data_IF_029572916485
#
_entry.id   IF_029572916485
#
_cell.length_a   1.000
_cell.length_b   1.000
_cell.length_c   1.000
_cell.angle_alpha   90.00
_cell.angle_beta   90.00
_cell.angle_gamma   90.00
#
_symmetry.space_group_name_H-M   'P 1'
#
loop_
_entity.id
_entity.type
_entity.pdbx_description
1 polymer ?
#
# COMPACT_ATOMS: atom_id res chain seq x y z
N UNK A 1 -44.36 -7.94 32.60
CA UNK A 1 -44.03 -8.91 31.02
C UNK A 1 -43.99 -8.36 30.11
N UNK A 2 -44.77 -7.10 29.28
CA UNK A 2 -44.32 -6.42 28.90
C UNK A 2 -43.21 -5.02 28.43
N UNK A 3 -42.61 -4.60 30.09
CA UNK A 3 -41.93 -3.98 30.54
C UNK A 3 -40.66 -4.04 30.23
N UNK A 4 -39.97 -5.59 30.56
CA UNK A 4 -39.25 -6.36 30.45
C UNK A 4 -38.37 -6.54 29.67
N UNK A 5 -39.54 -6.62 28.37
CA UNK A 5 -39.06 -7.25 27.17
C UNK A 5 -38.46 -6.21 26.41
N UNK A 6 -39.28 -4.91 26.56
CA UNK A 6 -38.87 -3.20 26.03
C UNK A 6 -37.61 -3.09 26.28
N UNK A 7 -36.86 -3.17 27.73
CA UNK A 7 -35.87 -3.25 28.62
C UNK A 7 -34.58 -3.84 27.73
N UNK A 8 -34.85 -5.21 27.23
CA UNK A 8 -34.34 -5.90 27.25
C UNK A 8 -33.86 -5.62 25.17
N UNK A 9 -34.89 -5.11 24.33
CA UNK A 9 -35.02 -5.04 23.42
C UNK A 9 -33.85 -3.65 22.72
N UNK A 10 -33.82 -2.79 24.03
CA UNK A 10 -33.23 -1.99 24.31
C UNK A 10 -31.65 -1.22 24.40
N UNK A 11 -31.66 -2.61 25.09
CA UNK A 11 -30.03 -3.16 25.43
C UNK A 11 -29.38 -3.61 24.44
N UNK A 12 -30.15 -4.65 23.50
CA UNK A 12 -29.69 -5.16 22.53
C UNK A 12 -29.36 -4.36 21.20
N UNK A 13 -30.32 -3.00 21.32
CA UNK A 13 -30.09 -1.88 19.78
C UNK A 13 -28.94 -1.16 20.50
N UNK A 14 -28.88 -0.90 21.43
CA UNK A 14 -27.71 0.13 21.94
C UNK A 14 -26.10 -0.94 21.85
N UNK A 15 -26.30 -2.04 22.07
CA UNK A 15 -25.14 -2.89 21.67
C UNK A 15 -24.58 -3.22 20.56
N UNK A 16 -25.72 -3.13 19.47
CA UNK A 16 -25.75 -3.10 18.00
C UNK A 16 -25.03 -1.95 17.24
N UNK A 17 -25.63 -0.75 18.39
CA UNK A 17 -25.16 0.49 17.81
C UNK A 17 -24.03 0.76 18.27
N UNK A 18 -23.46 0.95 18.92
CA UNK A 18 -21.80 0.70 19.41
C UNK A 18 -21.34 -0.41 18.58
N UNK A 19 -21.67 -1.45 18.19
CA UNK A 19 -20.95 -2.33 17.86
C UNK A 19 -20.63 -1.65 15.88
N UNK A 20 -21.60 -1.13 15.65
CA UNK A 20 -21.59 -0.76 13.84
C UNK A 20 -20.98 0.90 14.28
N UNK A 21 -20.84 1.39 15.08
CA UNK A 21 -20.08 2.48 14.98
C UNK A 21 -18.34 2.43 15.42
N UNK A 22 -17.99 1.61 15.69
CA UNK A 22 -16.93 1.27 16.47
C UNK A 22 -15.73 0.60 15.16
N UNK A 23 -16.19 -0.13 14.09
CA UNK A 23 -15.59 -0.95 13.28
C UNK A 23 -15.24 -0.19 12.04
N UNK A 24 -15.60 0.72 11.94
CA UNK A 24 -14.94 1.12 10.84
C UNK A 24 -14.28 2.76 10.63
N UNK A 25 -13.29 3.15 10.87
CA UNK A 25 -12.47 4.14 11.22
C UNK A 25 -11.56 3.56 9.90
N UNK A 26 -12.21 4.54 8.77
CA UNK A 26 -11.49 4.12 7.33
C UNK A 26 -10.13 5.18 6.93
N UNK A 27 -10.47 6.19 7.92
CA UNK A 27 -9.45 7.25 8.06
C UNK A 27 -7.91 7.03 8.18
N UNK A 28 -7.66 5.42 9.04
CA UNK A 28 -6.35 5.31 9.23
C UNK A 28 -5.94 3.83 7.68
N UNK A 29 -6.72 3.71 6.96
CA UNK A 29 -6.94 2.20 5.91
C UNK A 29 -6.24 2.73 4.91
N UNK A 30 -5.32 2.42 4.00
CA UNK A 30 -4.93 2.34 2.87
C UNK A 30 -5.65 2.49 1.91
N UNK A 31 -6.12 3.68 1.23
CA UNK A 31 -6.78 4.25 0.11
C UNK A 31 -5.93 3.80 -0.98
N UNK A 32 -6.17 3.09 -1.71
CA UNK A 32 -4.98 2.70 -2.88
C UNK A 32 -5.45 3.79 -4.36
N UNK A 33 -6.74 4.16 -4.09
CA UNK A 33 -7.46 4.75 -4.92
C UNK A 33 -8.29 6.00 -5.11
N UNK A 34 -7.55 7.31 -3.97
CA UNK A 34 -8.20 8.72 -3.99
C UNK A 34 -6.91 9.23 -4.99
N UNK A 35 -7.02 10.22 -6.28
CA UNK A 35 -6.17 10.88 -6.67
C UNK A 35 -5.99 11.87 -5.89
N UNK A 36 -6.86 12.74 -5.12
CA UNK A 36 -6.61 14.21 -4.29
C UNK A 36 -5.52 13.71 -3.79
N UNK A 37 -5.88 12.47 -2.47
CA UNK A 37 -5.27 12.29 -1.69
C UNK A 37 -3.38 11.89 -2.20
N UNK A 38 -3.40 11.52 -3.29
CA UNK A 38 -2.02 11.40 -4.14
C UNK A 38 -1.51 12.64 -4.69
N UNK A 39 -2.46 13.33 -4.95
CA UNK A 39 -1.64 14.59 -5.41
C UNK A 39 -1.30 15.78 -4.06
N UNK A 40 -1.69 15.37 -2.92
CA UNK A 40 -2.03 16.20 -1.48
C UNK A 40 -0.37 15.42 -1.28
N UNK A 41 -0.43 13.96 -1.21
CA UNK A 41 1.02 13.79 -0.77
C UNK A 41 1.88 14.01 -1.48
N UNK A 42 1.78 14.08 -2.82
CA UNK A 42 3.36 14.27 -3.64
C UNK A 42 3.31 15.58 -3.40
N UNK A 43 2.58 16.70 -3.30
CA UNK A 43 2.92 18.35 -3.24
C UNK A 43 3.81 18.22 -1.16
N UNK A 44 3.05 17.56 -0.31
CA UNK A 44 3.84 17.39 0.88
C UNK A 44 5.25 17.07 1.08
N UNK A 45 5.31 15.63 -0.05
CA UNK A 45 6.82 15.31 -0.31
C UNK A 45 7.29 16.07 -1.58
N UNK A 46 6.98 17.12 -2.16
CA UNK A 46 7.68 17.95 -3.46
C UNK A 46 8.69 17.20 -4.49
N UNK A 47 7.32 16.03 -4.54
CA UNK A 47 7.72 14.81 -5.96
C UNK A 47 7.31 14.06 -6.40
N UNK A 48 6.94 13.86 -7.59
CA UNK A 48 5.88 13.02 -7.76
C UNK A 48 6.60 11.29 -7.96
N UNK A 49 6.05 10.38 -7.31
CA UNK A 49 7.19 9.25 -7.24
C UNK A 49 7.60 8.64 -8.44
N UNK A 50 6.64 9.17 -9.79
CA UNK A 50 7.09 8.73 -11.01
C UNK A 50 8.65 9.90 -11.41
N UNK A 51 8.59 10.57 -11.24
CA UNK A 51 9.95 11.41 -11.24
C UNK A 51 11.57 10.74 -10.71
N UNK A 52 11.20 9.88 -9.95
CA UNK A 52 12.42 9.22 -9.13
C UNK A 52 12.14 7.72 -9.46
N UNK A 53 10.91 6.94 -9.49
CA UNK A 53 11.25 5.79 -10.19
C UNK A 53 11.64 5.49 -11.55
N UNK A 54 12.28 4.57 -12.11
CA UNK A 54 12.99 4.45 -13.61
C UNK A 54 14.29 4.86 -13.54
N UNK A 55 15.32 5.23 -12.68
CA UNK A 55 16.43 6.19 -12.52
C UNK A 55 17.57 5.12 -12.28
N UNK A 56 17.41 3.94 -11.29
CA UNK A 56 17.75 3.31 -10.82
C UNK A 56 18.05 1.68 -11.80
N UNK A 57 17.22 1.34 -12.75
CA UNK A 57 17.06 0.14 -13.55
C UNK A 57 16.11 0.58 -14.66
N UNK A 58 16.99 2.04 -15.34
CA UNK A 58 16.18 2.37 -16.69
C UNK A 58 16.05 1.48 -18.22
N UNK A 59 16.72 0.22 -18.00
CA UNK A 59 16.39 -0.79 -18.86
C UNK A 59 15.25 -1.55 -18.68
N UNK A 60 14.20 -1.45 -17.50
CA UNK A 60 13.60 -2.13 -16.70
C UNK A 60 12.26 -1.40 -16.73
N UNK A 61 11.27 -1.64 -18.13
CA UNK A 61 10.03 -0.84 -18.54
C UNK A 61 8.97 -1.42 -17.87
N UNK A 62 7.52 -0.35 -17.67
CA UNK A 62 6.22 -1.14 -17.71
C UNK A 62 5.83 -2.17 -18.58
N UNK A 63 5.07 -3.09 -18.17
CA UNK A 63 4.57 -4.33 -19.08
C UNK A 63 5.65 -5.38 -19.81
N UNK A 64 7.33 -4.79 -18.85
CA UNK A 64 8.08 -6.36 -19.06
C UNK A 64 7.60 -7.20 -18.32
N UNK A 65 7.76 -9.05 -18.19
CA UNK A 65 8.00 -10.03 -17.24
C UNK A 65 9.39 -10.38 -17.32
N UNK A 66 9.77 -10.75 -15.89
CA UNK A 66 11.17 -10.77 -15.48
C UNK A 66 10.84 -12.20 -14.87
N UNK A 67 11.67 -12.80 -15.28
CA UNK A 67 11.09 -14.39 -14.42
C UNK A 67 13.11 -15.10 -14.96
N UNK A 68 13.42 -15.72 -14.14
CA UNK A 68 14.01 -17.23 -13.93
C UNK A 68 15.01 -17.35 -15.30
N UNK A 69 14.68 -17.28 -16.28
CA UNK A 69 15.31 -16.73 -17.68
C UNK A 69 16.23 -15.87 -18.07
N UNK A 70 15.51 -14.67 -17.53
CA UNK A 70 15.58 -13.27 -18.03
C UNK A 70 16.48 -12.20 -16.98
N UNK A 71 16.15 -12.91 -15.82
CA UNK A 71 16.26 -11.72 -14.28
C UNK A 71 17.72 -11.04 -14.74
N UNK A 72 18.58 -12.22 -14.86
CA UNK A 72 20.32 -11.66 -15.18
C UNK A 72 20.46 -10.88 -16.42
N UNK A 73 19.77 -10.36 -17.33
CA UNK A 73 19.53 -9.48 -18.58
C UNK A 73 19.75 -8.28 -18.20
N UNK A 74 19.49 -7.65 -16.63
CA UNK A 74 19.21 -6.74 -15.50
C UNK A 74 19.63 -6.21 -14.75
N UNK A 75 20.79 -5.54 -14.99
CA UNK A 75 21.83 -5.62 -13.73
C UNK A 75 21.28 -4.37 -12.66
N UNK A 76 20.15 -3.75 -13.38
CA UNK A 76 19.68 -2.50 -12.47
C UNK A 76 19.13 -3.38 -10.94
N UNK A 77 18.28 -4.53 -11.77
CA UNK A 77 17.38 -5.51 -11.20
C UNK A 77 17.97 -5.94 -9.26
N UNK A 78 19.06 -5.97 -9.69
CA UNK A 78 20.29 -6.27 -8.06
C UNK A 78 19.75 -4.86 -6.90
N UNK A 79 19.92 -3.91 -7.65
CA UNK A 79 19.79 -2.60 -6.74
C UNK A 79 18.28 -2.62 -6.21
N UNK A 80 17.32 -2.80 -7.24
CA UNK A 80 15.88 -2.69 -6.59
C UNK A 80 15.30 -3.74 -5.46
N UNK A 81 16.31 -4.47 -5.80
CA UNK A 81 15.69 -6.24 -4.66
C UNK A 81 16.52 -6.57 -3.79
N UNK A 82 16.26 -6.68 -2.50
CA UNK A 82 16.93 -7.42 -1.56
C UNK A 82 17.59 -8.62 -1.81
N UNK A 83 18.92 -8.97 -1.49
CA UNK A 83 19.57 -9.71 -2.01
C UNK A 83 19.23 -11.57 -2.02
N UNK A 84 18.36 -11.71 -0.85
CA UNK A 84 17.05 -12.79 -0.28
C UNK A 84 16.27 -12.74 -1.72
N UNK A 85 15.66 -11.79 -2.07
CA UNK A 85 14.87 -12.01 -3.05
C UNK A 85 15.22 -11.94 -4.37
N UNK A 86 15.97 -11.30 -4.73
CA UNK A 86 16.81 -11.51 -6.31
C UNK A 86 17.57 -12.43 -6.00
N UNK A 87 18.03 -13.54 -5.12
CA UNK A 87 18.86 -14.80 -5.50
C UNK A 87 17.34 -15.89 -5.60
N UNK A 88 16.52 -15.77 -5.23
CA UNK A 88 15.12 -16.03 -5.30
C UNK A 88 14.66 -16.40 -7.13
N UNK A 89 15.30 -15.25 -7.56
CA UNK A 89 14.92 -15.73 -9.23
C UNK A 89 15.36 -16.72 -9.67
N UNK A 90 16.80 -17.09 -9.43
CA UNK A 90 17.09 -18.26 -9.79
C UNK A 90 15.89 -19.52 -9.33
N UNK A 91 15.71 -20.45 -10.80
CA UNK A 91 14.70 -21.64 -10.70
C UNK A 91 15.14 -22.48 -9.84
N UNK A 92 16.40 -22.73 -9.58
CA UNK A 92 17.17 -23.72 -8.41
C UNK A 92 17.22 -23.06 -7.09
N UNK A 93 16.57 -21.75 -6.73
CA UNK A 93 16.50 -21.61 -5.24
C UNK A 93 15.56 -22.55 -4.59
N UNK A 94 16.06 -22.46 -3.27
CA UNK A 94 15.48 -23.40 -2.46
C UNK A 94 13.85 -23.31 -2.44
N UNK A 95 13.04 -21.56 -2.71
CA UNK A 95 11.99 -20.86 -2.68
C UNK A 95 12.26 -20.08 -4.10
N UNK A 96 11.64 -20.63 -5.27
CA UNK A 96 11.65 -19.53 -6.68
C UNK A 96 10.55 -18.64 -6.00
N UNK A 97 11.19 -17.79 -7.06
CA UNK A 97 9.80 -16.89 -7.29
C UNK A 97 9.33 -16.65 -8.33
N UNK A 98 7.79 -16.60 -8.46
CA UNK A 98 6.98 -16.52 -9.34
C UNK A 98 7.44 -15.39 -10.98
N UNK A 99 7.01 -15.59 -12.16
CA UNK A 99 7.53 -13.87 -12.42
C UNK A 99 7.10 -13.22 -12.24
N UNK A 100 7.76 -11.88 -12.41
CA UNK A 100 7.54 -10.33 -11.61
C UNK A 100 6.66 -9.70 -13.24
N UNK A 101 5.78 -9.34 -12.93
CA UNK A 101 5.48 -8.24 -13.97
C UNK A 101 5.29 -6.97 -13.02
N UNK A 102 6.12 -6.33 -14.47
CA UNK A 102 5.84 -5.07 -14.06
C UNK A 102 5.18 -3.84 -14.73
N UNK A 103 4.35 -3.26 -13.59
CA UNK A 103 3.69 -2.10 -13.93
C UNK A 103 3.93 -0.78 -14.28
N UNK A 104 2.78 -0.27 -14.34
CA UNK A 104 3.60 1.48 -14.36
C UNK A 104 3.41 1.64 -12.91
N UNK A 105 3.93 2.42 -12.53
CA UNK A 105 4.61 2.50 -11.07
C UNK A 105 2.93 3.86 -10.64
N UNK A 106 2.22 3.14 -10.02
CA UNK A 106 1.30 4.64 -9.45
C UNK A 106 2.01 5.59 -8.40
N UNK A 107 0.98 6.75 -8.03
CA UNK A 107 1.27 7.26 -7.52
C UNK A 107 0.83 6.94 -6.03
N UNK A 108 1.89 6.50 -4.64
CA UNK A 108 1.07 6.25 -3.74
C UNK A 108 1.15 7.29 -3.21
N UNK A 109 0.07 7.22 -1.84
CA UNK A 109 -0.04 7.84 -0.35
C UNK A 109 -0.95 7.31 0.40
N UNK A 110 0.02 8.22 1.82
CA UNK A 110 -0.94 7.23 3.04
C UNK A 110 -2.17 7.76 3.24
N UNK A 111 -2.82 6.92 3.85
CA UNK A 111 -4.53 7.02 4.81
C UNK A 111 -4.59 8.74 5.40
N UNK A 112 -5.51 9.18 4.88
CA UNK A 112 -5.62 10.69 5.38
C UNK A 112 -5.46 10.55 7.20
N UNK A 113 -5.89 9.91 7.89
CA UNK A 113 -5.00 10.66 9.17
C UNK A 113 -3.59 10.66 9.22
N UNK A 114 -2.91 9.67 8.83
CA UNK A 114 -1.43 9.54 8.87
C UNK A 114 -0.89 10.80 8.06
N UNK A 115 -1.26 11.69 7.07
CA UNK A 115 -1.23 12.71 6.41
C UNK A 115 -1.05 13.83 7.15
N UNK A 116 -2.34 13.87 7.73
CA UNK A 116 -2.55 14.77 9.25
C UNK A 116 -1.50 14.41 10.08
N UNK A 117 -1.30 14.01 10.94
CA UNK A 117 -0.34 13.95 11.68
C UNK A 117 1.27 13.85 11.26
N UNK A 118 1.80 13.52 10.49
CA UNK A 118 2.64 13.76 9.64
C UNK A 118 2.76 15.31 9.48
N UNK A 119 1.94 16.03 9.01
CA UNK A 119 1.80 17.87 8.77
C UNK A 119 1.78 18.56 10.22
N UNK A 120 1.14 17.48 11.24
CA UNK A 120 1.27 18.66 12.64
C UNK A 120 2.49 18.02 13.42
N UNK A 121 3.42 16.86 13.04
CA UNK A 121 4.72 16.70 13.42
C UNK A 121 5.31 17.85 12.97
N UNK A 122 5.30 18.36 12.15
CA UNK A 122 6.49 19.00 10.60
C UNK A 122 6.16 20.32 11.81
N UNK A 123 5.24 20.81 12.54
CA UNK A 123 4.81 22.08 13.29
C UNK A 123 5.54 22.31 14.55
N UNK A 124 5.80 21.38 15.27
CA UNK A 124 6.48 21.17 16.36
C UNK A 124 7.93 20.67 16.16
#
# INVERSE_FOLDING_TARGET
MIKEKRMLWLMTLTIFCVFFIGVTFPANCWQTKDPQLAEDFAKMLGFKVKDKVGKVAPEIKPGMVIDGNNYKQYPGLVELLPKSLYDRLDPKSYAPLAPIKVKETDQYHLGRGWMEKTLQSEKT
#
